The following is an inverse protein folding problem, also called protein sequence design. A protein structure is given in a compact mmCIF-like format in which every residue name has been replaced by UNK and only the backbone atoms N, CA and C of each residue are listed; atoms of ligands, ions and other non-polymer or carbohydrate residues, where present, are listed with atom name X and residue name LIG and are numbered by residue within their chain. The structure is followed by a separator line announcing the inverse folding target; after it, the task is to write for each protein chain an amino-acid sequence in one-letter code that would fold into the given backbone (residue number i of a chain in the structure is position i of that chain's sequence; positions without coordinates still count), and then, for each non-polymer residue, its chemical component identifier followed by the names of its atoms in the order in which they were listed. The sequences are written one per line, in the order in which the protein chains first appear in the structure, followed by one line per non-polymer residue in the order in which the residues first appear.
data_IF_046659351396
#
_entry.id   IF_046659351396
#
_cell.length_a   1.000
_cell.length_b   1.000
_cell.length_c   1.000
_cell.angle_alpha   90.00
_cell.angle_beta   90.00
_cell.angle_gamma   90.00
#
_symmetry.space_group_name_H-M   'P 1'
#
loop_
_entity.id
_entity.type
_entity.pdbx_description
1 polymer ?
#
# COMPACT_ATOMS: atom_id res chain seq x y z
N UNK A 1 11.29 -3.71 3.83
CA UNK A 1 10.47 -4.15 2.65
C UNK A 1 10.60 -3.11 1.98
N UNK A 2 9.75 -2.09 1.68
CA UNK A 2 9.07 -0.88 1.19
C UNK A 2 10.20 -0.11 0.23
N UNK A 3 11.67 0.32 1.12
CA UNK A 3 12.70 0.76 0.76
C UNK A 3 13.47 0.42 -0.52
N UNK A 4 13.73 -1.06 -0.08
CA UNK A 4 14.46 -2.41 -0.75
C UNK A 4 13.63 -2.23 -2.44
N UNK A 5 12.58 -2.22 -2.51
CA UNK A 5 11.69 -2.06 -3.69
C UNK A 5 11.71 -0.75 -4.29
N UNK A 6 11.90 0.48 -3.55
CA UNK A 6 12.01 1.80 -4.18
C UNK A 6 13.30 2.00 -4.86
N UNK A 7 14.54 1.49 -4.08
CA UNK A 7 15.31 1.42 -4.32
C UNK A 7 16.13 0.59 -5.45
N UNK A 8 15.18 -1.01 -5.50
CA UNK A 8 15.27 -2.19 -6.65
C UNK A 8 14.68 -1.14 -8.23
N UNK A 9 13.46 -0.93 -7.84
CA UNK A 9 12.96 0.37 -9.19
C UNK A 9 13.83 0.73 -9.70
N UNK A 10 14.30 1.71 -9.14
CA UNK A 10 15.52 2.76 -9.69
C UNK A 10 16.31 2.10 -10.88
N UNK A 11 17.15 0.55 -10.21
CA UNK A 11 17.87 -0.03 -10.60
C UNK A 11 16.86 -0.70 -12.25
N UNK A 12 15.90 -1.18 -12.00
CA UNK A 12 14.99 -1.55 -12.73
C UNK A 12 14.55 -0.56 -13.78
N UNK A 13 14.02 0.86 -13.87
CA UNK A 13 14.15 1.43 -14.60
C UNK A 13 15.36 2.06 -15.01
N UNK A 14 16.67 2.25 -15.03
CA UNK A 14 17.36 2.60 -15.42
C UNK A 14 17.51 0.99 -16.69
N UNK A 15 17.33 -0.17 -16.50
CA UNK A 15 17.71 -1.61 -16.82
C UNK A 15 16.35 -0.88 -17.76
N UNK A 16 15.48 -1.13 -17.78
CA UNK A 16 14.15 -0.51 -18.62
C UNK A 16 13.91 -0.04 -19.44
N UNK A 17 14.55 1.43 -19.66
CA UNK A 17 14.03 2.48 -20.12
C UNK A 17 15.06 2.95 -21.40
N UNK A 18 15.66 2.05 -21.77
CA UNK A 18 16.33 1.93 -23.18
C UNK A 18 15.62 1.01 -24.15
N UNK A 19 14.53 0.09 -23.46
CA UNK A 19 13.58 -0.55 -24.34
C UNK A 19 12.41 0.29 -24.44
N UNK A 20 12.05 1.37 -24.60
CA UNK A 20 11.38 2.11 -24.94
C UNK A 20 10.18 2.11 -26.17
N UNK A 21 9.32 1.52 -26.24
CA UNK A 21 8.78 1.20 -27.77
C UNK A 21 9.15 0.10 -28.08
N UNK A 22 10.12 -0.62 -28.06
CA UNK A 22 10.80 -1.95 -28.53
C UNK A 22 9.57 -2.88 -28.53
N UNK A 23 9.52 -3.84 -29.28
CA UNK A 23 8.78 -4.96 -29.32
C UNK A 23 9.28 -6.55 -28.79
N UNK A 24 10.26 -6.35 -28.10
CA UNK A 24 10.85 -7.06 -27.23
C UNK A 24 10.50 -7.42 -26.00
N UNK A 25 10.89 -8.40 -24.80
CA UNK A 25 10.08 -8.75 -24.05
C UNK A 25 10.72 -7.62 -22.98
N UNK A 26 12.05 -7.19 -22.82
CA UNK A 26 11.77 -6.13 -22.28
C UNK A 26 11.21 -4.75 -22.51
N UNK A 27 10.93 -4.11 -23.53
CA UNK A 27 10.12 -3.30 -24.06
C UNK A 27 8.71 -3.60 -23.67
N UNK A 28 8.00 -4.69 -23.86
CA UNK A 28 7.07 -5.35 -22.93
C UNK A 28 6.44 -4.60 -21.65
N UNK A 29 8.01 -5.74 -21.01
CA UNK A 29 8.09 -5.31 -19.26
C UNK A 29 8.29 -3.88 -19.05
N UNK A 30 8.64 -2.78 -19.70
CA UNK A 30 8.95 -1.47 -19.65
C UNK A 30 7.25 -0.99 -19.70
N UNK A 31 6.77 -1.04 -20.67
CA UNK A 31 5.37 -0.42 -20.80
C UNK A 31 4.60 -1.06 -19.80
N UNK A 32 4.48 -2.57 -19.42
CA UNK A 32 3.81 -2.95 -18.31
C UNK A 32 3.86 -2.11 -16.93
N UNK A 33 5.43 -2.09 -16.42
CA UNK A 33 5.07 -1.67 -15.27
C UNK A 33 5.52 -0.34 -15.60
N UNK A 34 5.81 0.63 -16.48
CA UNK A 34 6.34 2.18 -16.54
C UNK A 34 5.52 2.33 -17.34
N UNK A 35 4.44 2.19 -18.00
CA UNK A 35 3.65 3.25 -18.89
C UNK A 35 3.45 4.38 -18.53
N UNK A 36 4.22 4.97 -19.29
CA UNK A 36 3.98 6.62 -18.80
C UNK A 36 4.29 7.10 -17.84
N UNK A 37 5.93 6.79 -17.80
CA UNK A 37 6.31 7.70 -16.35
C UNK A 37 6.27 8.72 -15.65
N UNK A 38 5.66 9.92 -16.42
CA UNK A 38 5.00 10.93 -15.84
C UNK A 38 3.03 10.53 -15.03
N UNK A 39 2.45 9.45 -15.75
CA UNK A 39 1.36 9.12 -15.46
C UNK A 39 1.00 7.91 -14.37
N UNK A 40 1.69 7.65 -12.97
CA UNK A 40 1.99 7.51 -11.91
C UNK A 40 2.32 6.20 -12.36
N UNK A 41 3.49 5.16 -12.70
CA UNK A 41 3.49 3.85 -13.22
C UNK A 41 3.54 3.39 -11.69
N UNK A 42 3.04 1.74 -11.90
CA UNK A 42 2.40 0.69 -11.20
C UNK A 42 3.67 0.71 -9.99
N UNK A 43 5.01 0.62 -10.52
CA UNK A 43 5.82 -0.27 -9.51
C UNK A 43 6.46 1.45 -8.82
N UNK A 44 6.36 2.34 -9.33
CA UNK A 44 6.49 4.01 -8.24
C UNK A 44 5.71 3.97 -7.27
N UNK A 45 4.41 3.45 -7.10
CA UNK A 45 3.72 3.60 -6.23
C UNK A 45 3.03 2.45 -5.17
N UNK A 46 3.67 0.89 -6.12
CA UNK A 46 3.19 -0.13 -5.14
C UNK A 46 4.63 0.00 -3.55
N UNK A 47 5.82 0.35 -3.89
CA UNK A 47 6.08 0.86 -2.26
C UNK A 47 4.97 1.50 -1.15
N UNK A 48 4.21 2.70 -1.55
CA UNK A 48 3.20 3.31 -1.12
C UNK A 48 2.17 2.62 -0.54
N UNK A 49 1.65 1.14 -1.79
CA UNK A 49 0.91 0.36 -0.92
C UNK A 49 1.42 -0.54 -0.10
N UNK A 50 2.42 -1.26 -0.13
CA UNK A 50 2.92 -2.16 1.04
C UNK A 50 3.33 -1.31 2.21
N UNK A 51 3.92 -0.15 2.41
CA UNK A 51 3.98 0.38 3.24
C UNK A 51 2.51 0.94 4.63
N UNK A 52 1.87 1.45 3.05
CA UNK A 52 0.00 1.45 3.49
C UNK A 52 -0.90 0.32 4.22
N UNK A 53 -0.07 -1.03 3.73
CA UNK A 53 -1.11 -2.25 4.04
C UNK A 53 0.32 -2.59 5.79
N UNK A 54 1.23 -2.80 5.74
CA UNK A 54 1.78 -2.26 7.01
C UNK A 54 1.69 -1.67 7.81
N UNK A 55 1.35 -0.72 7.77
CA UNK A 55 1.20 -0.04 8.92
C UNK A 55 -0.47 0.64 9.30
N UNK A 56 -1.08 0.15 8.30
CA UNK A 56 -2.82 -0.46 8.54
C UNK A 56 -2.71 -1.36 9.62
N UNK A 57 -2.10 -2.66 9.05
CA UNK A 57 -2.15 -3.46 10.11
C UNK A 57 -1.12 -3.57 11.19
N UNK A 58 -0.40 -2.41 11.55
CA UNK A 58 0.23 -2.08 12.66
C UNK A 58 -0.78 -1.40 13.64
N UNK A 59 -1.67 -0.05 12.84
CA UNK A 59 -2.68 0.31 13.08
C UNK A 59 -3.94 -0.66 13.71
N UNK A 60 -4.31 -1.68 12.76
CA UNK A 60 -5.86 -2.19 13.65
C UNK A 60 -5.49 -3.32 14.64
N UNK A 61 -3.96 -3.79 14.53
CA UNK A 61 -3.41 -4.80 16.13
C UNK A 61 -3.38 -3.16 17.40
N UNK A 62 -2.91 -2.46 16.81
CA UNK A 62 -2.81 -1.36 18.10
C UNK A 62 -4.15 -0.33 18.52
N UNK A 63 -5.25 -0.73 17.72
CA UNK A 63 -6.32 0.16 17.86
C UNK A 63 -7.65 -0.91 18.36
N UNK A 64 -7.70 -1.69 17.48
CA UNK A 64 -8.70 -3.07 17.60
C UNK A 64 -8.44 -3.78 18.20
N UNK A 65 -7.59 -5.00 17.98
CA UNK A 65 -7.11 -6.34 18.17
C UNK A 65 -7.37 -6.79 19.89
N UNK A 66 -6.87 -5.38 20.35
CA UNK A 66 -6.26 -5.48 22.18
C UNK A 66 -7.34 -5.17 23.26
N UNK A 67 -8.10 -5.87 23.81
CA UNK A 67 -9.16 -5.16 24.53
C UNK A 67 -7.97 -5.65 25.68
N UNK A 68 -8.65 -3.80 26.61
CA UNK A 68 -7.76 -3.48 28.09
C UNK A 68 -6.73 -3.56 28.29
N UNK A 69 -5.90 -2.83 28.73
CA UNK A 69 -4.72 -2.32 30.03
C UNK A 69 -3.77 -1.17 29.52
N UNK A 70 -3.35 -0.60 30.47
CA UNK A 70 -2.33 1.16 30.39
C UNK A 70 -1.04 0.81 29.41
N UNK A 71 -1.18 -0.61 28.75
CA UNK A 71 0.37 -0.91 28.12
C UNK A 71 -0.20 -0.57 26.49
N UNK A 72 -1.52 -0.33 26.19
CA UNK A 72 -1.67 -0.29 24.91
C UNK A 72 -1.52 1.25 24.31
N UNK A 73 -1.68 2.52 25.37
CA UNK A 73 -1.41 3.44 25.43
C UNK A 73 -0.37 4.16 25.36
N UNK A 74 0.91 3.08 25.95
CA UNK A 74 2.29 3.80 25.15
C UNK A 74 2.69 2.72 24.11
N UNK A 75 1.97 1.73 23.37
CA UNK A 75 2.28 1.25 22.34
C UNK A 75 2.03 2.21 20.87
N UNK A 76 0.44 2.85 21.46
CA UNK A 76 -0.55 3.81 20.30
C UNK A 76 0.32 5.32 20.15
N UNK A 77 0.75 5.40 21.54
CA UNK A 77 1.47 6.60 21.43
C UNK A 77 3.06 6.71 20.62
N UNK A 78 3.71 5.15 20.80
CA UNK A 78 4.85 4.73 20.33
C UNK A 78 4.59 4.58 19.07
N UNK A 79 3.31 4.34 18.30
CA UNK A 79 3.60 4.36 17.18
C UNK A 79 2.83 5.75 16.38
N UNK A 80 2.13 5.95 17.06
CA UNK A 80 2.28 7.69 16.71
C UNK A 80 3.33 8.50 16.56
N UNK A 81 4.25 8.78 17.21
CA UNK A 81 5.51 9.55 17.50
C UNK A 81 6.43 8.42 16.78
N UNK A 82 6.71 7.26 16.35
CA UNK A 82 7.33 6.66 15.41
C UNK A 82 7.30 7.22 13.84
N UNK A 83 5.47 6.81 13.89
CA UNK A 83 5.53 7.51 12.02
C UNK A 83 5.38 8.78 11.96
N UNK A 84 5.09 9.61 12.71
CA UNK A 84 5.53 11.13 12.89
C UNK A 84 7.08 11.34 12.30
N UNK A 85 7.99 10.67 13.40
CA UNK A 85 9.28 10.98 13.13
C UNK A 85 9.95 10.23 11.51
N UNK A 86 9.73 9.19 11.63
CA UNK A 86 9.83 9.16 10.21
C UNK A 86 9.15 9.80 8.84
N UNK A 87 7.79 10.24 9.25
CA UNK A 87 7.36 11.04 8.17
C UNK A 87 8.32 12.58 8.24
N UNK A 88 8.51 13.00 8.73
CA UNK A 88 9.36 14.34 9.08
C UNK A 88 10.57 14.18 8.76
N UNK A 89 11.28 12.88 9.26
CA UNK A 89 12.50 12.80 8.35
C UNK A 89 12.44 12.34 6.88
N UNK A 90 11.50 11.76 6.11
CA UNK A 90 11.72 11.67 4.68
C UNK A 90 11.18 13.02 4.19
N UNK A 91 10.49 13.56 4.83
CA UNK A 91 9.80 14.85 3.93
C UNK A 91 11.10 15.83 3.90
N UNK A 92 12.01 15.48 5.33
CA UNK A 92 13.30 16.81 5.51
C UNK A 92 14.59 16.08 3.97
N UNK A 93 14.35 14.70 3.98
CA UNK A 93 15.79 13.70 3.15
C UNK A 93 15.17 14.00 2.10
N UNK A 94 13.44 14.27 1.65
CA UNK A 94 13.23 14.32 0.25
C UNK A 94 13.31 15.57 -0.36
N UNK A 95 13.85 16.63 0.37
CA UNK A 95 13.67 17.95 -0.26
C UNK A 95 15.47 17.93 -0.11
N UNK A 96 16.32 17.91 1.24
CA UNK A 96 18.09 17.96 1.19
C UNK A 96 18.40 17.18 0.33
N UNK A 97 17.38 15.63 -0.66
CA UNK A 97 18.58 14.91 -1.26
C UNK A 97 19.21 15.49 -2.73
N UNK A 98 18.02 16.24 -3.37
CA UNK A 98 18.21 16.79 -4.72
C UNK A 98 17.69 17.99 -5.10
N UNK A 99 17.58 19.36 -4.58
CA UNK A 99 16.36 20.38 -4.77
C UNK A 99 16.58 20.66 -6.39
N UNK A 100 15.40 21.05 -6.88
CA UNK A 100 14.16 21.21 -7.02
C UNK A 100 13.31 19.27 -7.39
N UNK A 101 14.27 18.61 -7.30
CA UNK A 101 13.72 17.16 -7.86
C UNK A 101 12.70 16.84 -7.02
N UNK A 102 12.30 17.32 -5.47
CA UNK A 102 10.94 16.83 -5.34
C UNK A 102 9.77 17.38 -5.46
N UNK A 103 10.20 18.26 -6.30
CA UNK A 103 8.48 18.92 -7.28
C UNK A 103 8.34 18.17 -8.70
N UNK A 104 9.46 17.29 -8.85
CA UNK A 104 9.68 16.68 -10.06
C UNK A 104 8.48 15.29 -9.49
N UNK A 105 7.11 15.01 -10.34
CA UNK A 105 6.62 13.81 -9.92
C UNK A 105 7.53 12.81 -10.82
N UNK A 106 7.81 11.39 -10.05
CA UNK A 106 8.29 10.17 -10.70
C UNK A 106 10.05 10.38 -9.85
N UNK A 107 10.00 11.32 -9.46
CA UNK A 107 11.69 11.22 -8.91
C UNK A 107 11.64 10.93 -7.94
N UNK A 108 13.11 10.60 -7.67
CA UNK A 108 12.94 9.48 -6.08
C UNK A 108 13.07 10.53 -5.00
N UNK A 109 13.76 11.68 -5.06
CA UNK A 109 13.24 12.63 -4.24
C UNK A 109 11.83 13.00 -3.72
N UNK A 110 10.60 13.14 -4.68
CA UNK A 110 9.58 13.38 -4.71
C UNK A 110 8.82 12.21 -4.21
N UNK A 111 8.97 10.51 -4.22
CA UNK A 111 8.72 9.49 -3.82
C UNK A 111 8.87 9.31 -2.60
N UNK A 112 10.44 9.79 -2.05
CA UNK A 112 10.67 9.80 -0.09
C UNK A 112 9.95 10.98 0.27
N UNK A 113 9.67 12.54 -0.49
CA UNK A 113 9.16 13.47 -0.10
C UNK A 113 7.66 13.10 0.07
N UNK A 114 6.84 12.91 -0.89
CA UNK A 114 5.72 11.93 -0.79
C UNK A 114 5.30 11.47 0.34
N UNK A 115 6.39 10.21 0.45
CA UNK A 115 5.95 8.95 1.59
C UNK A 115 5.91 9.76 2.75
N UNK A 116 6.60 10.59 3.26
CA UNK A 116 6.94 11.47 4.54
C UNK A 116 5.55 11.96 4.56
N UNK A 117 5.15 12.80 3.35
CA UNK A 117 3.93 13.65 3.66
C UNK A 117 2.62 12.78 3.91
N UNK A 118 2.79 11.91 3.21
CA UNK A 118 1.26 10.78 3.65
C UNK A 118 1.74 9.69 4.62
N UNK A 119 2.81 9.78 6.22
CA UNK A 119 2.65 9.62 6.90
C UNK A 119 2.44 10.11 8.04
N UNK A 120 2.95 11.69 7.91
CA UNK A 120 2.55 12.89 8.66
C UNK A 120 0.82 12.40 8.52
N UNK A 121 0.35 12.81 7.67
CA UNK A 121 -1.25 12.69 7.12
C UNK A 121 -1.95 11.37 8.25
N UNK A 122 -1.21 10.33 7.86
CA UNK A 122 -2.27 9.12 8.45
C UNK A 122 -2.05 9.63 10.13
N UNK A 123 -0.94 9.95 10.44
CA UNK A 123 -0.67 10.25 12.03
C UNK A 123 -1.65 11.22 12.14
N UNK A 124 -1.74 12.11 11.73
CA UNK A 124 -2.94 13.22 12.23
C UNK A 124 -4.28 13.11 11.97
N UNK A 125 -4.93 11.88 10.89
CA UNK A 125 -6.08 11.48 10.83
C UNK A 125 -5.83 10.41 12.44
N UNK A 126 -5.38 9.20 12.36
CA UNK A 126 -5.04 8.42 13.87
C UNK A 126 -5.31 9.70 14.97
N UNK A 127 -4.90 10.62 15.26
CA UNK A 127 -4.82 11.72 16.18
C UNK A 127 -6.66 11.95 16.07
N UNK A 128 -7.25 12.72 14.85
CA UNK A 128 -8.34 13.14 15.17
C UNK A 128 -9.53 11.72 15.44
N UNK A 129 -9.11 10.29 15.15
CA UNK A 129 -9.72 9.43 15.52
C UNK A 129 -9.69 9.12 17.28
N UNK A 130 -8.60 9.49 17.74
CA UNK A 130 -8.36 9.07 19.05
C UNK A 130 -8.88 9.98 19.69
N UNK A 131 -8.93 11.17 19.70
CA UNK A 131 -9.84 12.89 20.04
C UNK A 131 -11.63 12.31 20.04
N UNK A 132 -11.93 11.32 19.10
CA UNK A 132 -13.58 10.63 19.05
C UNK A 132 -13.82 12.24 18.09
N UNK A 133 -13.47 13.10 17.65
CA UNK A 133 -13.68 14.09 16.80
C UNK A 133 -15.27 14.31 15.60
N UNK A 134 -14.53 12.70 15.12
CA UNK A 134 -15.94 11.75 14.62
C UNK A 134 -15.74 10.99 15.83
N UNK A 135 -17.24 10.46 15.71
CA UNK A 135 -17.79 9.64 16.72
C UNK A 135 -18.26 8.39 15.15
N UNK A 136 -17.76 7.51 15.03
CA UNK A 136 -17.72 6.41 14.52
C UNK A 136 -18.11 5.16 15.21
N UNK A 137 -19.33 5.06 15.36
CA UNK A 137 -19.73 3.91 16.05
C UNK A 137 -19.08 2.46 15.65
N UNK A 138 -18.53 2.06 16.54
CA UNK A 138 -17.60 0.59 16.88
C UNK A 138 -17.17 -0.49 15.56
N UNK A 139 -18.34 -0.22 14.35
CA UNK A 139 -17.91 -0.95 13.18
C UNK A 139 -18.28 -0.32 11.87
N UNK A 140 -17.44 0.88 12.07
CA UNK A 140 -17.54 1.72 10.64
C UNK A 140 -15.76 2.52 10.51
N UNK A 141 -15.27 1.97 10.74
CA UNK A 141 -13.51 2.54 10.89
C UNK A 141 -13.19 2.92 9.61
N UNK A 142 -13.12 3.88 8.96
CA UNK A 142 -12.13 4.36 7.58
C UNK A 142 -11.12 3.27 7.68
N UNK A 143 -10.06 3.08 8.79
CA UNK A 143 -8.66 2.90 8.40
C UNK A 143 -8.93 1.24 8.21
N UNK A 144 -9.79 0.79 8.65
CA UNK A 144 -10.40 -0.86 8.95
C UNK A 144 -10.63 -0.99 7.71
N UNK A 145 -11.31 -0.47 6.97
CA UNK A 145 -11.65 -0.73 5.55
C UNK A 145 -10.73 -0.37 4.43
N UNK A 146 -9.74 0.55 4.59
CA UNK A 146 -8.23 1.07 4.16
C UNK A 146 -7.29 -0.35 4.28
N UNK A 147 -7.44 -0.23 5.67
CA UNK A 147 -6.60 -1.59 5.43
C UNK A 147 -6.88 -3.11 5.11
N UNK A 148 -8.07 -3.62 4.90
CA UNK A 148 -8.29 -4.10 4.15
C UNK A 148 -8.80 -4.75 2.60
N UNK A 149 -8.75 -3.33 1.91
CA UNK A 149 -9.09 -3.57 0.57
C UNK A 149 -8.00 -2.27 -0.23
N UNK A 150 -6.98 -2.28 0.33
CA UNK A 150 -5.92 -0.68 -0.12
C UNK A 150 -5.40 -1.63 -1.66
N UNK A 151 -5.14 -3.05 -1.51
CA UNK A 151 -4.42 -3.56 -2.61
C UNK A 151 -5.72 -3.58 -3.66
N UNK A 152 -7.13 -4.19 -3.21
CA UNK A 152 -7.91 -4.02 -4.34
C UNK A 152 -8.31 -2.83 -5.35
N UNK A 153 -8.03 -1.28 -3.70
CA UNK A 153 -8.56 0.08 -4.42
C UNK A 153 -7.30 0.32 -4.84
N UNK A 154 -5.68 0.21 -4.83
CA UNK A 154 -4.96 0.46 -5.76
C UNK A 154 -4.57 -0.30 -7.15
N UNK A 155 -5.69 -1.00 -7.84
CA UNK A 155 -5.91 -2.03 -8.51
C UNK A 155 -6.86 -1.33 -9.51
N UNK A 156 -8.40 -1.37 -8.70
CA UNK A 156 -9.04 0.00 -9.02
C UNK A 156 -9.04 0.70 -9.76
N UNK A 157 -7.77 1.63 -9.06
CA UNK A 157 -7.28 2.90 -10.07
C UNK A 157 -6.63 2.90 -10.74
N UNK A 158 -5.91 1.74 -10.83
CA UNK A 158 -5.26 1.54 -12.47
C UNK A 158 -6.48 1.21 -13.23
N UNK A 159 -7.27 0.20 -13.21
CA UNK A 159 -8.34 -0.46 -14.13
C UNK A 159 -9.55 1.31 -14.41
N UNK A 160 -9.64 1.53 -13.22
CA UNK A 160 -10.29 3.55 -13.51
C UNK A 160 -9.80 4.27 -14.33
N UNK A 161 -8.31 4.34 -15.02
CA UNK A 161 -7.51 5.09 -15.40
C UNK A 161 -8.22 4.78 -16.97
N UNK A 162 -8.24 4.01 -17.57
CA UNK A 162 -8.99 3.67 -18.46
C UNK A 162 -10.41 3.71 -18.83
N UNK A 163 -10.82 4.22 -18.27
CA UNK A 163 -12.32 4.32 -18.05
C UNK A 163 -12.78 5.91 -18.25
N UNK A 164 -11.76 6.42 -17.55
CA UNK A 164 -11.81 8.10 -17.84
C UNK A 164 -10.50 8.06 -18.47
N UNK A 165 -10.00 8.12 -19.69
CA UNK A 165 -8.84 8.37 -20.41
C UNK A 165 -9.71 9.49 -21.66
N UNK A 166 -8.85 10.91 -21.25
CA UNK A 166 -9.17 11.64 -21.88
C UNK A 166 -10.76 12.37 -21.81
N UNK A 167 -11.51 12.07 -20.93
CA UNK A 167 -12.50 12.33 -20.71
C UNK A 167 -12.41 13.63 -19.56
N UNK A 168 -11.56 13.37 -18.61
CA UNK A 168 -11.30 14.60 -17.37
C UNK A 168 -10.47 15.55 -17.76
N UNK A 169 -11.24 16.46 -17.22
CA UNK A 169 -10.61 18.42 -17.41
C UNK A 169 -10.22 18.82 -15.96
N UNK A 170 -9.10 19.53 -15.64
CA UNK A 170 -8.89 20.16 -14.22
C UNK A 170 -10.14 20.44 -13.47
N UNK A 171 -11.23 21.10 -14.51
CA UNK A 171 -12.49 21.76 -13.44
C UNK A 171 -13.55 20.62 -12.66
N UNK A 172 -13.66 19.87 -14.05
CA UNK A 172 -14.40 18.36 -14.17
C UNK A 172 -13.69 17.54 -13.02
N UNK A 173 -12.52 17.04 -12.57
CA UNK A 173 -12.21 15.95 -12.22
C UNK A 173 -12.29 15.75 -10.73
N UNK A 174 -12.47 16.95 -9.86
CA UNK A 174 -12.95 16.90 -8.48
C UNK A 174 -14.14 16.54 -8.30
N UNK A 175 -15.02 16.47 -9.24
CA UNK A 175 -16.21 15.67 -8.99
C UNK A 175 -16.51 14.29 -9.71
N UNK A 176 -15.64 13.81 -10.28
CA UNK A 176 -15.37 12.61 -10.32
C UNK A 176 -14.71 11.74 -9.25
N UNK A 177 -13.54 12.37 -8.65
CA UNK A 177 -13.15 12.15 -7.47
C UNK A 177 -13.79 11.59 -6.40
N UNK A 178 -14.80 12.74 -5.83
CA UNK A 178 -15.78 12.54 -4.95
C UNK A 178 -16.72 11.49 -5.21
N UNK A 179 -17.41 11.29 -6.30
CA UNK A 179 -18.46 10.62 -6.69
C UNK A 179 -17.76 9.03 -6.90
N UNK A 180 -16.41 8.99 -7.22
CA UNK A 180 -15.79 7.58 -7.23
C UNK A 180 -15.04 7.01 -5.77
N UNK A 181 -14.89 7.98 -4.69
CA UNK A 181 -14.51 7.52 -3.77
C UNK A 181 -15.93 7.41 -2.97
N UNK A 182 -16.72 7.81 -2.90
CA UNK A 182 -18.03 7.52 -2.42
C UNK A 182 -18.80 6.13 -2.90
N UNK A 183 -18.40 5.96 -3.99
CA UNK A 183 -18.71 4.89 -4.83
C UNK A 183 -17.86 3.81 -4.13
N UNK A 184 -16.54 3.62 -4.02
CA UNK A 184 -15.90 2.87 -3.67
C UNK A 184 -16.14 2.87 -2.34
N UNK A 185 -16.46 3.47 -1.53
CA UNK A 185 -16.57 3.01 0.03
C UNK A 185 -18.23 2.57 -0.24
N UNK A 186 -19.28 2.23 -0.82
CA UNK A 186 -20.64 1.83 -0.89
C UNK A 186 -20.05 0.43 -1.76
N UNK A 187 -19.52 0.34 -1.94
CA UNK A 187 -19.16 -0.83 -2.98
C UNK A 187 -18.17 -1.49 -2.05
N UNK A 188 -17.17 -1.01 -1.21
CA UNK A 188 -16.98 -1.85 -0.95
C UNK A 188 -17.21 -2.07 1.11
N UNK A 189 -18.11 -1.69 1.68
CA UNK A 189 -19.51 -2.30 2.42
C UNK A 189 -20.07 -3.20 2.05
N UNK A 190 -20.58 -2.82 0.61
CA UNK A 190 -21.46 -3.78 0.06
C UNK A 190 -20.27 -5.49 0.08
N UNK A 191 -19.33 -5.12 -0.23
CA UNK A 191 -18.34 -6.43 -0.17
C UNK A 191 -18.27 -7.25 0.70
N UNK A 192 -18.07 -6.31 2.16
CA UNK A 192 -17.58 -6.88 3.27
C UNK A 192 -19.24 -7.25 3.77
N UNK A 193 -19.87 -6.74 3.43
CA UNK A 193 -20.81 -7.13 4.45
C UNK A 193 -21.61 -8.33 3.59
N UNK A 194 -21.05 -8.75 2.13
CA UNK A 194 -21.47 -10.32 1.76
C UNK A 194 -20.54 -11.42 1.86
N UNK A 195 -19.64 -10.91 1.79
CA UNK A 195 -18.20 -11.86 1.72
C UNK A 195 -17.65 -12.02 2.65
N UNK A 196 -17.72 -10.54 3.49
CA UNK A 196 -16.34 -10.90 4.66
C UNK A 196 -15.24 -10.33 4.22
N UNK A 197 -14.42 -10.83 4.68
CA UNK A 197 -13.14 -10.84 4.04
C UNK A 197 -12.20 -11.97 3.06
N UNK A 198 -13.09 -12.45 2.23
CA UNK A 198 -12.78 -13.55 1.57
C UNK A 198 -12.62 -13.14 -0.03
N UNK A 199 -13.22 -11.71 0.10
CA UNK A 199 -13.31 -11.25 -1.34
C UNK A 199 -12.19 -10.38 -1.29
N UNK A 200 -11.00 -10.07 0.03
CA UNK A 200 -9.60 -9.28 -0.24
C UNK A 200 -8.63 -9.92 -0.48
N UNK A 201 -7.91 -9.37 -1.80
CA UNK A 201 -6.53 -9.59 -2.46
C UNK A 201 -5.93 -10.25 -1.13
N UNK A 202 -5.65 -9.00 -0.18
CA UNK A 202 -4.95 -9.90 0.73
C UNK A 202 -5.19 -11.02 1.38
N UNK A 203 -6.86 -11.56 1.74
CA UNK A 203 -6.95 -12.68 2.31
C UNK A 203 -6.77 -13.98 1.21
N UNK A 204 -6.99 -13.62 0.18
CA UNK A 204 -6.43 -14.76 -1.02
C UNK A 204 -4.95 -14.86 -1.04
N UNK A 205 -4.31 -14.19 -1.20
CA UNK A 205 -3.33 -14.04 -1.01
C UNK A 205 -2.45 -14.91 0.09
N UNK A 206 -3.08 -14.34 1.41
CA UNK A 206 -2.88 -15.25 2.86
C UNK A 206 -2.80 -16.55 2.87
N UNK A 207 -4.69 -17.17 2.25
CA UNK A 207 -4.72 -18.39 2.23
C UNK A 207 -4.34 -19.23 1.14
N UNK A 208 -3.30 -18.66 -0.09
CA UNK A 208 -2.35 -19.29 -1.21
C UNK A 208 -1.40 -19.67 0.03
N UNK A 209 -0.24 -18.33 0.68
CA UNK A 209 0.23 -18.86 1.19
C UNK A 209 0.21 -19.73 2.46
N UNK A 210 -1.08 -20.01 3.16
CA UNK A 210 -0.82 -20.85 4.06
C UNK A 210 -1.00 -21.92 3.26
N UNK A 211 -1.79 -22.54 2.19
CA UNK A 211 -1.36 -23.36 1.45
C UNK A 211 -0.28 -24.19 1.01
N UNK A 212 0.90 -23.43 0.35
CA UNK A 212 1.73 -23.14 -0.02
C UNK A 212 2.51 -24.08 1.26
N UNK A 213 2.29 -23.14 2.50
CA UNK A 213 3.47 -23.51 3.74
C UNK A 213 3.30 -24.96 4.28
N UNK A 214 2.17 -25.69 4.19
CA UNK A 214 1.59 -26.65 4.39
C UNK A 214 1.78 -27.53 3.66
N UNK A 215 2.27 -27.69 2.21
CA UNK A 215 2.96 -28.42 1.21
C UNK A 215 4.29 -28.36 1.31
N UNK A 216 5.05 -27.40 2.14
CA UNK A 216 6.24 -27.74 2.06
C UNK A 216 6.73 -28.01 3.50
N UNK A 217 5.91 -28.01 4.37
CA UNK A 217 5.88 -29.01 5.63
C UNK A 217 5.75 -30.50 5.62
N UNK A 218 4.88 -30.66 4.40
CA UNK A 218 4.61 -31.78 4.05
C UNK A 218 5.74 -32.80 3.33
N UNK A 219 5.98 -32.01 2.87
CA UNK A 219 7.47 -32.58 1.57
C UNK A 219 8.70 -32.71 2.53
N UNK A 220 8.96 -31.67 3.79
CA UNK A 220 10.01 -32.04 4.07
C UNK A 220 9.82 -32.82 5.40
N UNK A 221 8.97 -33.28 6.19
CA UNK A 221 8.27 -34.56 6.69
C UNK A 221 8.31 -35.86 5.99
N UNK A 222 7.87 -35.88 5.02
CA UNK A 222 8.02 -36.86 4.07
C UNK A 222 9.55 -37.42 3.50
N UNK A 223 10.50 -36.39 3.38
CA UNK A 223 11.77 -36.73 3.64
C UNK A 223 12.61 -37.13 4.34
N UNK A 224 12.53 -36.26 5.79
CA UNK A 224 12.55 -36.74 6.96
C UNK A 224 11.99 -37.90 7.09
N UNK A 225 11.00 -38.76 6.83
CA UNK A 225 10.40 -39.70 7.43
C UNK A 225 11.48 -41.32 6.30
N UNK A 226 11.94 -40.73 5.15
CA UNK A 226 12.81 -41.60 4.46
C UNK A 226 14.44 -41.04 4.58
N UNK A 227 14.57 -40.76 5.02
CA UNK A 227 16.30 -40.21 5.65
C UNK A 227 16.31 -42.20 6.12
N UNK A 228 17.45 -42.82 5.58
CA UNK A 228 18.07 -44.00 6.34
C UNK A 228 18.27 -43.68 7.26
N UNK A 229 18.11 -44.76 8.67
CA UNK A 229 18.67 -44.63 9.82
C UNK A 229 20.37 -45.45 9.51
N UNK A 230 20.84 -44.27 9.52
CA UNK A 230 22.61 -44.77 9.55
C UNK A 230 22.73 -45.21 10.82
N UNK A 231 22.81 -46.28 11.17
CA UNK A 231 23.20 -47.16 11.96
C UNK A 231 24.66 -47.91 11.71
#
# INVERSE_FOLDING_TARGET
MGIAIIIFNQFLVILLLPHNGESNIYGFLYHFLYNDITQDPILYFFPFFLIGTVIGDMIYKAFYLENETQIMNSSKKKLLATTLIFGIGFILLGVIFKTPQFLIRSSFSWIIYSLGFDLCLLTMFLVFEELNILNPKKSYKFLFYYSFYSLTIYLAHNILYFLFLNQLNVFNIWFFIVVIYISIEVILRAIYKKWEGSASLKTQIGKIRLALTIKFEEKKRFKQAKAPIEG
#
